data_IF_186881928812
#
_entry.id   IF_186881928812
#
_cell.length_a   1.000
_cell.length_b   1.000
_cell.length_c   1.000
_cell.angle_alpha   90.00
_cell.angle_beta   90.00
_cell.angle_gamma   90.00
#
_symmetry.space_group_name_H-M   'P 1'
#
loop_
_entity.id
_entity.type
_entity.pdbx_description
1 polymer ?
#
# COMPACT_ATOMS: atom_id res chain seq x y z
N UNK A 1 -10.53 3.24 10.98
CA UNK A 1 -9.22 3.00 10.32
C UNK A 1 -8.39 2.46 11.91
N UNK A 2 -7.51 1.38 12.20
CA UNK A 2 -6.72 1.89 12.70
C UNK A 2 -6.05 2.25 13.06
N UNK A 3 -5.50 3.02 14.28
CA UNK A 3 -4.59 3.83 14.19
C UNK A 3 -3.17 3.30 15.07
N UNK A 4 -2.05 3.54 14.93
CA UNK A 4 -0.37 3.37 15.84
C UNK A 4 -0.46 4.24 16.24
N UNK A 5 0.33 4.51 17.04
CA UNK A 5 1.07 5.28 18.06
C UNK A 5 2.23 5.00 18.21
N UNK A 6 3.60 6.06 18.34
CA UNK A 6 5.06 5.30 18.30
C UNK A 6 4.93 5.48 19.85
N UNK A 7 5.71 4.43 19.75
CA UNK A 7 6.85 4.25 20.87
C UNK A 7 7.95 5.05 21.26
N UNK A 8 8.19 6.00 22.17
CA UNK A 8 9.81 6.28 22.65
C UNK A 8 10.16 5.71 22.69
N UNK A 9 11.44 6.15 22.98
CA UNK A 9 12.38 5.17 22.91
C UNK A 9 12.70 4.54 24.45
N UNK A 10 12.53 5.02 25.35
CA UNK A 10 12.13 4.74 27.24
C UNK A 10 11.41 3.55 26.75
N UNK A 11 10.46 3.62 26.49
CA UNK A 11 8.99 3.07 26.43
C UNK A 11 9.48 1.70 25.80
N UNK A 12 9.77 1.90 24.77
CA UNK A 12 10.27 0.43 23.90
C UNK A 12 11.03 -0.21 24.17
N UNK A 13 11.59 0.24 25.19
CA UNK A 13 12.80 -0.53 25.56
C UNK A 13 12.21 -1.73 26.91
N UNK A 14 11.06 -1.28 27.03
CA UNK A 14 10.76 -1.71 28.43
C UNK A 14 9.31 -2.82 28.24
N UNK A 15 9.06 -2.53 26.99
CA UNK A 15 7.68 -3.26 26.40
C UNK A 15 7.78 -4.70 26.25
N UNK A 16 6.87 -5.80 26.51
CA UNK A 16 6.68 -6.92 26.78
C UNK A 16 6.50 -7.37 24.99
N UNK A 17 6.70 -8.60 24.72
CA UNK A 17 6.52 -9.37 23.61
C UNK A 17 5.35 -9.19 23.30
N UNK A 18 4.19 -9.12 23.90
CA UNK A 18 2.71 -8.95 23.39
C UNK A 18 2.42 -7.00 22.94
N UNK A 19 3.00 -6.50 23.72
CA UNK A 19 3.02 -4.63 23.39
C UNK A 19 3.35 -4.47 22.59
N UNK A 20 4.98 -5.28 22.03
CA UNK A 20 5.78 -5.20 21.22
C UNK A 20 4.80 -5.43 19.42
N UNK A 21 4.03 -6.33 19.80
CA UNK A 21 3.47 -6.56 18.37
C UNK A 21 2.47 -5.89 18.39
N UNK A 22 1.36 -5.57 19.64
CA UNK A 22 0.36 -4.42 19.29
C UNK A 22 0.40 -3.22 18.91
N UNK A 23 2.11 -3.10 18.88
CA UNK A 23 2.25 -1.93 18.48
C UNK A 23 3.22 -1.67 16.80
N UNK A 24 3.27 -2.51 16.78
CA UNK A 24 4.43 -3.09 15.62
C UNK A 24 4.02 -3.98 14.53
N UNK A 25 3.44 -4.58 15.03
CA UNK A 25 2.67 -5.84 14.34
C UNK A 25 1.36 -5.62 13.39
N UNK A 26 1.40 -5.76 12.01
CA UNK A 26 -0.14 -5.47 11.41
C UNK A 26 -0.31 -7.05 11.22
N UNK A 27 -0.99 -7.56 11.89
CA UNK A 27 -2.12 -8.49 11.82
C UNK A 27 -3.11 -8.67 10.56
N UNK A 28 -3.30 -9.84 10.02
CA UNK A 28 -4.94 -9.85 8.79
C UNK A 28 -4.86 -8.24 8.24
N UNK A 29 -3.31 -8.29 7.49
CA UNK A 29 -3.46 -6.88 6.66
C UNK A 29 -4.43 -7.04 4.88
N UNK A 30 -4.27 -8.71 4.53
CA UNK A 30 -4.72 -9.09 3.13
C UNK A 30 -6.18 -10.19 3.42
N UNK A 31 -7.17 -9.49 4.39
CA UNK A 31 -7.99 -9.91 4.54
C UNK A 31 -9.15 -9.94 2.68
N UNK A 32 -9.55 -11.03 2.38
CA UNK A 32 -10.44 -11.23 1.51
C UNK A 32 -11.69 -10.46 1.19
N UNK A 33 -12.09 -9.40 0.44
CA UNK A 33 -13.05 -8.88 0.08
C UNK A 33 -12.96 -7.50 1.20
N UNK A 34 -11.90 -7.37 1.62
CA UNK A 34 -12.22 -6.48 2.43
C UNK A 34 -10.77 -5.41 1.90
N UNK A 35 -10.78 -3.81 2.78
CA UNK A 35 -10.02 -3.00 2.18
C UNK A 35 -9.45 -2.93 3.88
N UNK A 36 -8.59 -3.27 4.51
CA UNK A 36 -7.50 -2.47 5.88
C UNK A 36 -6.57 -1.89 5.11
N UNK A 37 -6.89 -0.77 6.23
CA UNK A 37 -5.92 0.36 6.34
C UNK A 37 -6.05 0.81 8.37
N UNK A 38 -4.12 0.94 8.50
CA UNK A 38 -3.64 1.38 9.18
C UNK A 38 -2.90 2.48 9.19
N UNK A 39 -3.64 3.72 9.88
CA UNK A 39 -2.48 5.39 10.19
C UNK A 39 -1.38 4.90 11.30
N UNK A 40 -0.60 5.23 10.92
CA UNK A 40 1.25 5.05 11.65
C UNK A 40 1.03 6.55 11.85
N UNK A 41 0.92 7.05 13.02
CA UNK A 41 1.07 8.46 13.30
C UNK A 41 2.37 9.11 12.67
N UNK A 42 3.49 8.48 12.85
CA UNK A 42 5.05 8.70 12.06
C UNK A 42 4.85 9.08 10.84
N UNK A 43 5.19 10.17 10.47
CA UNK A 43 4.93 10.69 9.00
C UNK A 43 3.47 10.99 8.76
N UNK A 44 2.48 10.54 9.18
CA UNK A 44 1.13 9.83 9.29
C UNK A 44 0.93 9.28 8.10
N UNK A 45 1.72 8.32 7.89
CA UNK A 45 1.44 7.44 7.01
C UNK A 45 0.26 6.21 6.94
N UNK A 46 -0.24 5.72 5.56
CA UNK A 46 -1.11 4.93 6.06
C UNK A 46 -0.42 3.69 4.97
N UNK A 47 -0.37 2.21 6.04
CA UNK A 47 -0.43 0.88 5.56
C UNK A 47 -1.75 0.66 5.34
N UNK A 48 -2.00 -0.02 3.99
CA UNK A 48 -2.69 -0.74 3.84
C UNK A 48 -3.07 -2.27 3.16
N UNK A 49 -4.17 -2.81 2.69
CA UNK A 49 -4.13 -3.74 1.61
C UNK A 49 -5.80 -3.42 0.93
N UNK A 50 -5.92 -3.81 -0.44
CA UNK A 50 -7.10 -4.06 -0.75
C UNK A 50 -6.99 -5.77 -1.44
N UNK A 51 -7.97 -6.45 -0.88
CA UNK A 51 -8.26 -7.86 -1.92
C UNK A 51 -9.71 -8.39 -2.81
N UNK A 52 -10.04 -7.37 -3.48
CA UNK A 52 -11.19 -7.68 -4.46
C UNK A 52 -11.64 -9.35 -4.65
N UNK A 53 -12.62 -9.43 -4.69
CA UNK A 53 -13.17 -10.84 -4.79
C UNK A 53 -14.16 -10.94 -5.60
N UNK A 54 -15.44 -10.93 -5.25
CA UNK A 54 -16.81 -11.49 -6.36
C UNK A 54 -17.39 -9.30 -6.13
N UNK A 55 -16.96 -8.63 -5.52
CA UNK A 55 -17.35 -7.26 -5.56
C UNK A 55 -16.34 -6.38 -5.90
N UNK A 56 -16.07 -5.05 -6.69
CA UNK A 56 -15.02 -4.03 -6.16
C UNK A 56 -15.10 -3.30 -4.80
N UNK A 57 -13.67 -3.24 -4.91
CA UNK A 57 -13.76 -2.28 -3.75
C UNK A 57 -13.47 -0.81 -3.57
N UNK A 58 -14.02 0.23 -2.77
CA UNK A 58 -13.92 1.52 -3.25
C UNK A 58 -12.97 2.23 -1.93
N UNK A 59 -11.86 2.75 -2.30
CA UNK A 59 -10.83 3.02 -1.25
C UNK A 59 -11.51 4.48 -0.75
N UNK A 60 -11.82 4.55 0.36
CA UNK A 60 -12.37 5.87 1.30
C UNK A 60 -11.71 6.68 2.20
N UNK A 61 -11.81 7.63 1.97
CA UNK A 61 -11.52 8.45 3.00
C UNK A 61 -11.92 7.65 4.74
N UNK A 62 -11.02 7.55 5.68
CA UNK A 62 -10.95 7.44 7.08
C UNK A 62 -11.66 8.77 7.62
N UNK A 63 -12.57 8.48 8.72
CA UNK A 63 -12.85 9.90 9.39
C UNK A 63 -11.54 10.44 10.06
N UNK A 64 -10.25 9.74 10.57
CA UNK A 64 -8.90 10.30 10.74
C UNK A 64 -8.55 11.13 10.09
N UNK A 65 -8.56 10.88 8.59
CA UNK A 65 -8.23 12.02 7.66
C UNK A 65 -8.67 13.12 7.70
N UNK A 66 -10.11 13.56 8.41
CA UNK A 66 -10.74 14.70 7.56
C UNK A 66 -10.87 15.28 6.35
N UNK A 67 -10.94 14.47 5.60
CA UNK A 67 -10.59 14.42 3.96
C UNK A 67 -12.22 13.98 3.45
N UNK A 68 -12.26 14.64 2.36
CA UNK A 68 -13.47 13.96 1.14
C UNK A 68 -13.38 12.62 0.88
N UNK A 69 -11.85 13.01 0.28
CA UNK A 69 -11.55 11.87 0.16
C UNK A 69 -10.32 11.34 -0.12
N UNK A 70 -9.92 10.07 -0.44
CA UNK A 70 -8.83 9.22 0.18
C UNK A 70 -7.54 10.07 -0.22
N UNK A 71 -7.31 10.57 -1.74
CA UNK A 71 -6.05 11.19 -2.54
C UNK A 71 -6.13 12.86 -2.31
N UNK A 72 -7.42 13.58 -1.76
CA UNK A 72 -7.46 14.53 -1.66
C UNK A 72 -6.32 15.82 -0.89
N UNK A 73 -5.32 15.04 0.02
CA UNK A 73 -3.96 16.10 0.13
C UNK A 73 -2.83 14.92 0.45
N UNK A 74 -3.33 13.13 -0.39
CA UNK A 74 -2.32 12.35 -0.16
C UNK A 74 -2.17 11.50 -1.69
N UNK A 75 -1.16 11.08 -1.78
CA UNK A 75 -0.56 10.21 -2.80
C UNK A 75 -0.30 8.90 -1.85
N UNK A 76 -0.62 7.84 -2.85
CA UNK A 76 -0.18 6.58 -2.57
C UNK A 76 0.27 5.65 -4.05
N UNK A 77 0.75 4.70 -3.31
CA UNK A 77 1.39 3.39 -4.33
C UNK A 77 0.42 2.34 -3.92
N UNK A 78 0.55 1.55 -5.01
CA UNK A 78 -0.16 0.21 -5.00
C UNK A 78 0.82 -0.46 -5.44
N UNK A 79 0.60 -1.48 -5.30
CA UNK A 79 1.84 -2.73 -4.94
C UNK A 79 0.96 -4.17 -5.13
N UNK A 80 0.60 -4.69 -6.48
CA UNK A 80 0.04 -5.84 -6.65
C UNK A 80 0.87 -7.10 -6.37
N UNK A 81 0.44 -7.78 -5.10
CA UNK A 81 1.68 -9.26 -4.89
C UNK A 81 0.64 -10.67 -5.13
N UNK A 82 -0.62 -10.31 -5.42
CA UNK A 82 -1.86 -11.43 -5.79
C UNK A 82 -1.81 -11.78 -7.29
N UNK A 83 -3.00 -12.11 -7.37
CA UNK A 83 -3.00 -12.67 -8.88
C UNK A 83 -3.70 -11.60 -10.04
N UNK A 84 -3.96 -11.45 -10.93
CA UNK A 84 -3.92 -10.89 -11.91
C UNK A 84 -5.76 -9.60 -11.61
N UNK A 85 -5.23 -8.28 -11.42
CA UNK A 85 -6.78 -7.73 -11.24
C UNK A 85 -6.80 -6.19 -11.52
N UNK A 86 -7.27 -4.91 -11.41
CA UNK A 86 -7.22 -3.83 -11.82
C UNK A 86 -7.75 -2.58 -10.80
N UNK A 87 -6.59 -1.13 -10.71
CA UNK A 87 -7.43 -0.57 -9.98
C UNK A 87 -8.15 0.64 -11.22
N UNK A 88 -8.85 0.82 -10.65
CA UNK A 88 -9.33 2.17 -11.56
C UNK A 88 -9.53 3.58 -10.65
N UNK A 89 -8.71 4.70 -11.62
CA UNK A 89 -8.86 5.61 -11.07
C UNK A 89 -9.43 6.76 -11.44
N UNK A 90 -10.59 7.55 -10.81
CA UNK A 90 -11.13 8.36 -11.99
C UNK A 90 -11.99 7.84 -13.26
N UNK A 91 -12.43 6.80 -13.13
CA UNK A 91 -13.23 6.27 -14.65
C UNK A 91 -11.85 5.65 -15.53
N UNK A 92 -10.43 5.79 -15.10
CA UNK A 92 -9.41 4.92 -16.25
C UNK A 92 -8.93 3.50 -15.54
N UNK A 93 -8.98 3.02 -16.37
CA UNK A 93 -8.55 1.77 -15.92
C UNK A 93 -6.94 1.06 -16.06
N UNK A 94 -6.25 0.57 -14.89
CA UNK A 94 -5.14 0.32 -15.17
C UNK A 94 -4.83 -1.21 -14.53
N UNK A 95 -4.97 -2.13 -15.86
CA UNK A 95 -4.68 -3.92 -15.92
C UNK A 95 -3.33 -3.67 -14.73
N UNK A 96 -3.20 -4.56 -13.90
CA UNK A 96 -1.85 -5.02 -12.82
C UNK A 96 -2.27 -6.20 -12.80
N UNK A 97 -1.14 -7.03 -13.34
CA UNK A 97 -0.08 -8.21 -13.11
C UNK A 97 0.01 -7.90 -12.35
N UNK A 98 1.00 -9.41 -11.20
CA UNK A 98 1.78 -9.81 -10.04
C UNK A 98 2.83 -8.65 -10.49
N UNK A 99 3.08 -8.23 -9.16
CA UNK A 99 4.26 -6.75 -8.64
C UNK A 99 4.51 -6.11 -9.80
N UNK A 100 2.77 -5.62 -10.27
CA UNK A 100 2.81 -3.81 -11.20
C UNK A 100 2.77 -3.11 -10.01
N UNK A 101 3.51 -2.18 -10.17
CA UNK A 101 2.89 -0.92 -9.05
C UNK A 101 2.47 0.02 -9.79
N UNK A 102 1.37 0.98 -9.23
CA UNK A 102 0.62 2.05 -9.49
C UNK A 102 0.73 3.18 -8.88
N UNK A 103 1.62 4.44 -9.41
CA UNK A 103 1.52 5.53 -8.43
C UNK A 103 -0.11 6.42 -8.33
N UNK A 104 0.15 6.74 -7.72
CA UNK A 104 -1.63 7.83 -7.58
C UNK A 104 -1.15 9.17 -6.55
N UNK A 105 -1.44 9.78 -7.90
CA UNK A 105 -1.11 10.98 -7.15
C UNK A 105 -2.55 11.76 -6.65
N UNK A 106 -1.67 13.04 -5.83
CA UNK A 106 -2.91 14.13 -4.78
C UNK A 106 -4.23 14.22 -5.96
N UNK A 107 -5.26 14.67 -5.37
CA UNK A 107 -6.55 14.62 -6.35
C UNK A 107 -7.36 13.74 -6.72
N UNK A 108 -6.85 12.69 -6.91
CA UNK A 108 -7.55 12.00 -7.44
C UNK A 108 -8.28 11.13 -6.79
N UNK A 109 -10.17 11.42 -7.28
CA UNK A 109 -11.43 11.43 -6.36
C UNK A 109 -11.65 9.93 -6.23
N UNK A 110 -12.05 9.37 -7.19
CA UNK A 110 -12.25 7.81 -7.03
C UNK A 110 -11.43 6.81 -7.19
N UNK A 111 -11.37 6.10 -6.26
CA UNK A 111 -10.09 4.95 -6.84
C UNK A 111 -10.98 3.43 -6.55
N UNK A 112 -10.78 2.75 -7.58
CA UNK A 112 -11.16 1.48 -6.91
C UNK A 112 -10.02 0.32 -7.56
N UNK A 113 -10.65 -1.06 -6.84
CA UNK A 113 -10.12 -2.35 -6.92
C UNK A 113 -10.32 -3.24 -7.00
N UNK A 114 -10.53 -4.26 -8.19
CA UNK A 114 -10.99 -5.36 -8.58
C UNK A 114 -10.09 -6.60 -8.96
N UNK A 115 -10.55 -7.91 -9.01
CA UNK A 115 -9.94 -9.06 -8.87
C UNK A 115 -10.12 -9.47 -10.56
N UNK A 116 -9.90 -10.11 -11.76
CA UNK A 116 -9.81 -10.88 -12.57
C UNK A 116 -10.67 -11.78 -12.12
N UNK A 117 -10.05 -12.73 -11.40
CA UNK A 117 -10.77 -13.66 -10.96
C UNK A 117 -11.10 -14.22 -9.24
N UNK A 118 -12.18 -14.26 -9.09
CA UNK A 118 -11.78 -14.53 -7.26
C UNK A 118 -11.53 -15.55 -6.65
N UNK A 119 -11.10 -16.80 -7.57
CA UNK A 119 -10.65 -17.76 -7.20
C UNK A 119 -9.07 -17.99 -6.81
N UNK A 120 -8.65 -16.69 -7.70
CA UNK A 120 -6.94 -16.06 -7.39
C UNK A 120 -6.77 -14.46 -7.30
N UNK A 121 -7.46 -13.78 -6.26
CA UNK A 121 -7.89 -12.73 -6.28
C UNK A 121 -6.22 -12.13 -6.44
N UNK A 122 -6.61 -10.56 -6.70
CA UNK A 122 -5.40 -9.80 -6.60
C UNK A 122 -5.15 -9.43 -5.04
N UNK A 123 -4.06 -9.31 -4.86
CA UNK A 123 -3.97 -8.74 -3.83
C UNK A 123 -3.01 -7.64 -3.38
N UNK A 124 -3.53 -6.33 -3.34
CA UNK A 124 -3.04 -4.93 -3.53
C UNK A 124 -2.53 -4.32 -2.44
N UNK A 125 -1.24 -4.30 -2.13
CA UNK A 125 -1.04 -3.83 -1.09
C UNK A 125 -0.31 -1.88 -1.37
N UNK A 126 -0.94 -1.25 0.16
CA UNK A 126 -1.29 0.30 -0.50
C UNK A 126 -0.31 0.86 0.81
N UNK A 127 0.65 1.74 0.34
CA UNK A 127 1.19 3.13 1.12
C UNK A 127 1.03 4.12 0.75
N UNK A 128 0.64 4.85 1.64
CA UNK A 128 0.01 6.21 1.47
C UNK A 128 0.76 7.27 2.62
N UNK A 129 1.18 8.51 2.07
CA UNK A 129 1.86 9.30 2.44
C UNK A 129 1.01 10.73 2.36
N UNK A 130 1.00 12.10 3.10
CA UNK A 130 0.39 13.27 2.34
C UNK A 130 1.32 13.97 1.49
N UNK A 131 0.76 14.63 0.69
CA UNK A 131 1.21 15.12 -0.57
C UNK A 131 0.79 16.23 -0.65
N UNK A 132 1.51 17.34 -1.34
CA UNK A 132 0.93 19.09 -1.71
C UNK A 132 0.97 19.46 -2.75
N UNK A 133 1.81 18.66 -3.82
CA UNK A 133 2.00 18.67 -4.86
C UNK A 133 1.15 17.75 -5.59
N UNK A 134 0.17 17.88 -6.83
CA UNK A 134 -0.27 16.89 -7.67
C UNK A 134 0.58 16.30 -8.74
N UNK A 135 1.14 14.95 -9.15
CA UNK A 135 2.24 14.43 -9.61
C UNK A 135 1.09 13.47 -10.60
N UNK A 136 1.35 12.92 -11.80
CA UNK A 136 0.59 12.22 -12.55
C UNK A 136 0.41 10.79 -12.37
N UNK A 137 -0.87 10.18 -12.32
CA UNK A 137 -0.63 8.95 -11.67
C UNK A 137 -0.32 7.84 -12.94
N UNK A 138 0.55 6.76 -12.52
CA UNK A 138 1.73 5.99 -13.50
C UNK A 138 1.75 4.69 -13.21
N UNK A 139 1.71 4.02 -14.33
CA UNK A 139 1.84 2.47 -14.09
C UNK A 139 3.32 2.17 -14.27
N UNK A 140 4.13 1.29 -13.41
CA UNK A 140 5.05 0.49 -13.85
C UNK A 140 5.25 -0.62 -13.85
N UNK A 141 5.21 -1.60 -14.84
CA UNK A 141 5.36 -2.91 -14.52
C UNK A 141 6.75 -3.64 -14.36
N UNK A 142 6.29 -4.57 -13.47
CA UNK A 142 7.31 -5.60 -13.27
C UNK A 142 8.66 -5.16 -13.70
N UNK A 143 8.62 -4.96 -15.23
CA UNK A 143 9.48 -4.92 -15.84
C UNK A 143 10.39 -3.51 -16.08
N UNK A 144 9.57 -2.56 -15.87
CA UNK A 144 9.78 -1.08 -15.73
C UNK A 144 10.90 -0.73 -14.39
N UNK A 145 10.30 -1.61 -13.44
CA UNK A 145 11.30 -1.52 -11.80
C UNK A 145 12.84 -1.71 -12.03
N UNK A 146 13.47 -0.66 -11.61
CA UNK A 146 14.78 -0.75 -11.34
C UNK A 146 14.98 -1.58 -10.75
N UNK A 147 15.98 -2.73 -10.86
CA UNK A 147 16.15 -3.97 -10.45
C UNK A 147 17.65 -3.88 -9.87
N UNK A 148 18.30 -3.80 -8.93
CA UNK A 148 19.77 -3.98 -8.64
C UNK A 148 19.79 -5.14 -7.74
N UNK A 149 20.65 -6.16 -7.80
CA UNK A 149 21.72 -7.25 -7.22
C UNK A 149 22.28 -6.46 -6.09
N UNK A 150 22.51 -7.18 -4.94
CA UNK A 150 22.79 -6.99 -3.99
C UNK A 150 23.51 -8.53 -2.84
N UNK A 151 24.31 -8.03 -2.13
CA UNK A 151 24.84 -9.05 -1.04
C UNK A 151 25.48 -10.93 -1.80
N UNK A 152 25.30 -11.30 -0.81
CA UNK A 152 25.96 -12.85 -1.36
C UNK A 152 25.39 -14.21 -0.37
N UNK A 153 25.62 -15.25 -1.12
CA UNK A 153 25.30 -16.08 -0.35
C UNK A 153 25.63 -16.91 1.28
N UNK A 154 27.02 -16.32 1.22
CA UNK A 154 28.00 -16.19 2.35
C UNK A 154 27.52 -15.45 3.75
N UNK A 155 27.02 -14.30 2.91
CA UNK A 155 26.70 -13.44 4.27
C UNK A 155 24.61 -13.46 4.56
N UNK A 156 24.32 -14.69 4.10
CA UNK A 156 23.03 -14.97 3.96
C UNK A 156 21.91 -13.60 3.69
N UNK A 157 22.67 -12.73 2.45
CA UNK A 157 21.74 -11.39 2.29
C UNK A 157 21.75 -11.09 0.77
N UNK A 158 21.73 -12.56 0.04
CA UNK A 158 22.00 -12.27 -1.73
C UNK A 158 20.07 -12.04 -1.79
N UNK A 159 19.58 -10.71 -2.56
CA UNK A 159 18.39 -10.53 -3.30
C UNK A 159 18.59 -9.41 -4.05
N UNK A 160 17.57 -8.99 -4.68
CA UNK A 160 17.12 -8.12 -5.63
C UNK A 160 16.32 -7.15 -5.24
N UNK A 161 16.70 -5.81 -5.34
CA UNK A 161 16.16 -4.76 -4.31
C UNK A 161 15.06 -4.02 -6.05
N UNK A 162 13.63 -4.22 -6.12
CA UNK A 162 13.20 -3.68 -7.15
C UNK A 162 12.69 -1.98 -6.73
N UNK A 163 12.97 -0.77 -7.61
CA UNK A 163 12.51 0.03 -6.91
C UNK A 163 11.22 0.62 -7.94
N UNK A 164 10.13 1.00 -7.49
CA UNK A 164 8.67 1.41 -8.02
C UNK A 164 8.66 2.79 -8.50
N UNK A 165 9.21 3.56 -6.96
CA UNK A 165 8.55 5.02 -7.00
C UNK A 165 9.74 5.07 -5.73
N UNK A 166 10.27 6.18 -7.16
CA UNK A 166 11.90 6.81 -6.71
C UNK A 166 12.02 7.44 -7.58
N UNK A 167 12.95 8.89 -6.96
CA UNK A 167 13.46 9.77 -8.21
C UNK A 167 14.26 8.51 -9.62
N UNK A 168 14.04 9.85 -10.59
CA UNK A 168 14.84 8.94 -11.80
C UNK A 168 16.68 9.44 -11.72
#
# INVERSE_FOLDING_TARGET
MQVRYSADRERYQRMTTAELRENFLIEGLFTPGAIELLYCEVERAVVGSAVPTGTPLKLAAGREMAAEYFCQRREVGVLNIGGPGRVTVDGRKFEMARLDCLYIGRGAKEVGFESEAAGSPARFYLLSYPAHTDFPTTLATAKDAAAVHLGSREEANERTIRKYIHPG
#
